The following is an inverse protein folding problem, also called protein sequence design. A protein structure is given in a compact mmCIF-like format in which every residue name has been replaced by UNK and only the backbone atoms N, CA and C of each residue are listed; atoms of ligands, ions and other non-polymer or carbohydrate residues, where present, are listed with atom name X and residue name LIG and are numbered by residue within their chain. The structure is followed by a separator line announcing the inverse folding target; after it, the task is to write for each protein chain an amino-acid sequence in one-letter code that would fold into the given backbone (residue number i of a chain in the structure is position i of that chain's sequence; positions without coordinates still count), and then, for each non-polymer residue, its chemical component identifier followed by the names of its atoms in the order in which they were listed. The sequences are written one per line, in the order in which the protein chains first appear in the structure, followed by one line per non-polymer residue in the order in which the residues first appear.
data_IF_864861983432
#
_entry.id   IF_864861983432
#
_cell.length_a   1.000
_cell.length_b   1.000
_cell.length_c   1.000
_cell.angle_alpha   90.00
_cell.angle_beta   90.00
_cell.angle_gamma   90.00
#
_symmetry.space_group_name_H-M   'P 1'
#
loop_
_entity.id
_entity.type
_entity.pdbx_description
1 polymer ?
#
# COMPACT_ATOMS: atom_id res chain seq x y z
N UNK A 1 11.57 -16.73 3.87
CA UNK A 1 9.95 -15.91 3.70
C UNK A 1 10.52 -14.09 3.40
N UNK A 2 9.75 -13.97 2.31
CA UNK A 2 9.91 -12.61 1.74
C UNK A 2 8.79 -12.01 2.03
N UNK A 3 8.39 -10.47 1.83
CA UNK A 3 7.58 -10.04 1.84
C UNK A 3 6.73 -8.84 0.88
N UNK A 4 5.94 -8.44 0.51
CA UNK A 4 5.74 -7.73 -0.33
C UNK A 4 5.07 -6.04 -0.14
N UNK A 5 5.00 -5.56 -1.00
CA UNK A 5 4.19 -4.00 -0.78
C UNK A 5 3.22 -3.98 -2.17
N UNK A 6 2.04 -3.58 -1.12
CA UNK A 6 0.62 -3.14 -1.66
C UNK A 6 0.42 -1.37 -1.89
N UNK A 7 0.06 -0.86 -2.82
CA UNK A 7 -0.45 0.62 -2.50
C UNK A 7 -1.60 0.77 -2.80
N UNK A 8 -2.24 1.40 -2.37
CA UNK A 8 -3.42 2.13 -3.17
C UNK A 8 -3.77 3.55 -2.72
N UNK A 9 -3.79 4.13 -4.12
CA UNK A 9 -4.28 5.08 -3.72
C UNK A 9 -5.36 6.06 -3.68
N UNK A 10 -5.99 6.76 -2.80
CA UNK A 10 -7.10 7.29 -2.39
C UNK A 10 -7.49 8.73 -2.36
N UNK A 11 -8.78 9.07 -2.86
CA UNK A 11 -9.51 10.60 -2.99
C UNK A 11 -10.26 10.97 -1.97
N UNK A 12 -10.36 11.82 -1.57
CA UNK A 12 -12.16 12.20 -0.63
C UNK A 12 -12.61 13.43 -1.84
N UNK A 13 -13.91 13.09 -2.01
CA UNK A 13 -14.19 14.66 -3.17
C UNK A 13 -15.73 14.27 -2.00
N UNK A 14 -15.94 15.91 -2.20
CA UNK A 14 -17.67 15.91 -1.22
C UNK A 14 -17.48 14.86 0.07
N UNK A 15 -17.06 15.04 0.67
CA UNK A 15 -16.92 13.49 1.65
C UNK A 15 -17.01 12.53 1.45
N UNK A 16 -16.66 11.77 0.55
CA UNK A 16 -16.60 10.65 0.22
C UNK A 16 -15.43 10.16 -0.45
N UNK A 17 -15.15 9.06 -0.01
CA UNK A 17 -13.27 8.17 -0.41
C UNK A 17 -13.73 7.69 -1.47
N UNK A 18 -12.72 7.34 -2.34
CA UNK A 18 -12.61 6.68 -3.34
C UNK A 18 -11.71 6.05 -3.93
N UNK A 19 -11.17 4.88 -3.98
CA UNK A 19 -9.72 4.25 -3.97
C UNK A 19 -9.94 3.54 -5.22
N UNK A 20 -8.36 3.80 -5.94
CA UNK A 20 -8.29 2.69 -6.95
C UNK A 20 -7.59 1.68 -6.50
N UNK A 21 -8.15 0.63 -7.08
CA UNK A 21 -7.84 -1.17 -6.42
C UNK A 21 -6.28 -1.11 -6.52
N UNK A 22 -5.93 -1.84 -5.62
CA UNK A 22 -4.51 -2.06 -4.56
C UNK A 22 -3.76 -2.48 -6.11
N UNK A 23 -2.23 -1.89 -5.85
CA UNK A 23 -1.42 -2.65 -6.59
C UNK A 23 -0.42 -3.22 -5.97
N UNK A 24 0.27 -4.33 -6.31
CA UNK A 24 1.13 -5.15 -5.91
C UNK A 24 2.21 -4.41 -6.60
N UNK A 25 3.13 -3.88 -5.91
CA UNK A 25 4.59 -4.04 -6.27
C UNK A 25 5.70 -5.04 -6.53
N UNK A 26 6.42 -4.69 -7.51
CA UNK A 26 7.05 -5.69 -8.16
C UNK A 26 8.30 -6.53 -6.73
N UNK A 27 8.63 -5.67 -6.33
CA UNK A 27 10.07 -5.85 -5.35
C UNK A 27 9.43 -6.72 -4.08
N UNK A 28 10.32 -7.46 -3.58
CA UNK A 28 10.27 -8.39 -2.43
C UNK A 28 11.13 -7.59 -1.59
N UNK A 29 10.81 -8.12 -0.24
CA UNK A 29 11.64 -7.23 0.94
C UNK A 29 12.11 -8.71 1.50
N UNK A 30 13.33 -8.43 2.06
CA UNK A 30 13.69 -9.58 3.32
C UNK A 30 12.93 -9.74 4.83
N UNK A 31 12.52 -8.26 4.87
CA UNK A 31 12.11 -8.57 6.35
C UNK A 31 10.47 -7.11 6.24
N UNK A 32 10.11 -6.67 7.13
CA UNK A 32 8.66 -6.31 7.20
C UNK A 32 9.54 -4.77 7.45
N UNK A 33 10.54 -4.47 8.06
CA UNK A 33 11.28 -2.93 8.26
C UNK A 33 11.65 -2.65 6.94
N UNK A 34 12.08 -3.56 6.11
CA UNK A 34 13.10 -2.76 5.17
C UNK A 34 11.38 -2.53 3.62
N UNK A 35 10.53 -3.55 3.90
CA UNK A 35 9.15 -3.12 2.79
C UNK A 35 8.46 -1.94 3.85
N UNK A 36 8.24 -1.92 4.62
CA UNK A 36 8.03 -0.14 5.85
C UNK A 36 8.91 0.64 4.98
N UNK A 37 9.89 0.44 5.34
CA UNK A 37 10.72 1.73 4.80
C UNK A 37 10.77 2.33 3.40
N UNK A 38 10.56 1.28 2.50
CA UNK A 38 10.07 1.62 0.88
C UNK A 38 9.24 1.98 0.78
N UNK A 39 7.95 1.25 1.29
CA UNK A 39 6.79 1.47 1.44
C UNK A 39 6.46 3.17 1.75
N UNK A 40 7.31 4.12 2.71
CA UNK A 40 6.87 5.41 2.90
C UNK A 40 7.71 5.98 1.84
N UNK A 41 9.08 5.53 1.16
CA UNK A 41 9.63 6.24 0.59
C UNK A 41 9.26 6.43 -0.80
N UNK A 42 8.19 4.86 -1.65
CA UNK A 42 7.48 4.87 -2.97
C UNK A 42 6.73 5.91 -2.50
N UNK A 43 5.44 5.70 -1.50
CA UNK A 43 4.47 7.03 -1.22
C UNK A 43 4.76 8.30 -1.47
N UNK A 44 6.12 8.38 -1.05
CA UNK A 44 6.24 9.72 -1.03
C UNK A 44 6.39 10.19 -2.39
N UNK A 45 7.52 9.68 -3.05
CA UNK A 45 7.89 9.61 -4.93
C UNK A 45 6.24 9.74 -5.56
N UNK A 46 5.23 9.08 -5.53
CA UNK A 46 3.99 9.02 -5.86
C UNK A 46 3.59 10.34 -5.60
N UNK A 47 3.25 10.73 -4.27
CA UNK A 47 2.63 11.99 -3.79
C UNK A 47 3.85 13.09 -4.77
N UNK A 48 4.83 13.13 -5.21
CA UNK A 48 5.79 14.34 -5.45
C UNK A 48 5.00 14.17 -7.23
N UNK A 49 5.17 12.58 -7.42
CA UNK A 49 4.71 12.77 -9.17
C UNK A 49 3.41 13.24 -9.37
N UNK A 50 2.30 12.61 -8.57
CA UNK A 50 1.14 13.36 -8.62
C UNK A 50 0.94 14.62 -8.56
N UNK A 51 1.78 15.35 -7.70
CA UNK A 51 2.10 17.23 -8.27
C UNK A 51 0.57 17.43 -6.78
N UNK A 52 1.41 18.86 -6.24
CA UNK A 52 0.60 19.53 -5.37
C UNK A 52 -0.17 20.00 -5.91
N UNK A 53 -1.08 20.02 -6.74
CA UNK A 53 -2.26 20.74 -7.17
C UNK A 53 -3.61 19.47 -6.91
N UNK A 54 -3.26 18.42 -7.97
CA UNK A 54 -4.01 17.49 -7.90
C UNK A 54 -4.35 16.83 -6.82
N UNK A 55 -3.09 16.79 -5.41
CA UNK A 55 -3.41 16.51 -4.55
C UNK A 55 -3.95 17.30 -3.58
N UNK A 56 -3.54 18.49 -3.40
CA UNK A 56 -4.95 19.20 -2.73
C UNK A 56 -6.37 19.36 -3.66
N UNK A 57 -6.45 19.47 -4.86
CA UNK A 57 -7.88 19.40 -5.40
C UNK A 57 -8.62 18.68 -4.86
N UNK A 58 -7.92 17.39 -4.87
CA UNK A 58 -8.97 15.72 -4.68
C UNK A 58 -8.44 15.44 -3.43
N UNK A 59 -7.93 16.13 -2.56
CA UNK A 59 -7.54 15.29 -1.47
C UNK A 59 -6.82 13.67 -1.25
N UNK A 60 -5.79 13.75 -2.43
CA UNK A 60 -5.30 12.48 -2.62
C UNK A 60 -4.56 12.15 -1.50
N UNK A 61 -4.40 10.79 -1.23
CA UNK A 61 -3.40 10.15 0.33
C UNK A 61 -3.38 8.34 -0.55
N UNK A 62 -2.26 8.15 0.15
CA UNK A 62 -1.50 6.88 -0.21
C UNK A 62 -1.77 6.09 1.18
N UNK A 63 -1.91 4.72 0.75
CA UNK A 63 -2.24 3.93 1.78
C UNK A 63 -1.43 2.71 1.54
N UNK A 64 -0.72 1.66 2.35
CA UNK A 64 0.28 0.59 1.79
C UNK A 64 0.43 -0.59 2.87
N UNK A 65 0.75 -1.50 2.46
CA UNK A 65 1.09 -2.68 3.53
C UNK A 65 2.05 -3.15 3.24
N UNK A 66 2.45 -3.84 3.91
CA UNK A 66 3.57 -5.38 3.38
C UNK A 66 2.78 -6.33 4.25
N UNK A 67 3.14 -7.10 3.44
CA UNK A 67 2.20 -8.29 3.67
C UNK A 67 3.74 -9.45 3.18
N UNK A 68 3.22 -11.07 4.41
CA UNK A 68 3.93 -11.71 3.78
C UNK A 68 3.59 -12.61 2.66
N UNK A 69 4.97 -13.33 1.97
CA UNK A 69 4.75 -13.64 0.83
C UNK A 69 4.89 -15.07 1.36
N UNK A 70 3.83 -16.06 1.66
CA UNK A 70 3.71 -17.80 1.53
C UNK A 70 3.39 -18.46 0.81
N UNK A 71 4.58 -19.40 0.27
CA UNK A 71 4.21 -19.48 -1.02
C UNK A 71 2.75 -21.32 -0.74
N UNK A 72 2.94 -21.52 0.15
CA UNK A 72 2.15 -22.43 0.79
C UNK A 72 0.68 -22.28 1.23
N UNK A 73 0.58 -21.57 1.84
CA UNK A 73 -0.61 -20.39 1.69
C UNK A 73 -2.03 -21.04 1.88
N UNK A 74 -2.55 -21.70 2.81
CA UNK A 74 -4.43 -21.99 2.69
C UNK A 74 -5.12 -20.23 2.57
N UNK A 75 -5.90 -19.89 1.96
CA UNK A 75 -6.33 -18.40 1.90
C UNK A 75 -7.03 -17.87 3.26
N UNK A 76 -7.59 -19.13 3.58
CA UNK A 76 -8.62 -18.65 4.23
C UNK A 76 -7.89 -18.12 5.99
N UNK A 77 -7.60 -18.75 6.63
CA UNK A 77 -6.83 -18.71 7.45
C UNK A 77 -5.79 -17.59 7.69
N UNK A 78 -5.07 -17.24 6.74
CA UNK A 78 -4.32 -16.54 6.46
C UNK A 78 -4.98 -15.15 6.52
N UNK A 79 -5.51 -14.54 5.85
CA UNK A 79 -5.86 -13.65 5.83
C UNK A 79 -6.16 -12.77 7.26
N UNK A 80 -7.67 -14.38 7.60
CA UNK A 80 -7.76 -13.71 8.99
C UNK A 80 -6.25 -13.06 10.14
N UNK A 81 -5.43 -13.61 9.82
CA UNK A 81 -4.43 -13.39 11.17
C UNK A 81 -3.85 -12.21 10.82
N UNK A 82 -3.66 -11.48 9.43
CA UNK A 82 -3.20 -10.26 8.91
C UNK A 82 -3.99 -9.32 9.18
N UNK A 83 -5.31 -9.26 9.27
CA UNK A 83 -6.06 -8.17 9.65
C UNK A 83 -6.08 -8.16 11.08
N UNK A 84 -5.25 -8.91 11.59
CA UNK A 84 -5.18 -8.14 13.18
C UNK A 84 -4.43 -7.39 13.43
N UNK A 85 -3.16 -7.59 12.31
CA UNK A 85 -1.95 -6.74 12.64
C UNK A 85 -2.42 -4.90 11.71
#
# INVERSE_FOLDING_TARGET
MSYFLTMIICSIVNGKTFCVPPVKMEDEYVDSYTCLLDGYNKSHDKIVEIGRDSVNEYNIYIKFGCNENIPNETPTSHIIIKQKI
#
